data_IF_288050451795
#
_entry.id   IF_288050451795
#
_cell.length_a   1.000
_cell.length_b   1.000
_cell.length_c   1.000
_cell.angle_alpha   90.00
_cell.angle_beta   90.00
_cell.angle_gamma   90.00
#
_symmetry.space_group_name_H-M   'P 1'
#
loop_
_entity.id
_entity.type
_entity.pdbx_description
1 polymer ?
#
# COMPACT_ATOMS: atom_id res chain seq x y z
N UNK A 1 -15.50 -18.29 -58.05
CA UNK A 1 -14.74 -18.43 -56.18
C UNK A 1 -13.95 -17.84 -56.03
N UNK A 2 -12.72 -18.43 -56.71
CA UNK A 2 -11.10 -17.99 -56.01
C UNK A 2 -11.09 -16.66 -55.80
N UNK A 3 -11.41 -16.26 -56.93
CA UNK A 3 -11.22 -14.56 -56.88
C UNK A 3 -12.11 -13.79 -55.34
N UNK A 4 -12.80 -14.72 -55.22
CA UNK A 4 -13.37 -13.44 -54.50
C UNK A 4 -13.13 -13.77 -53.01
N UNK A 5 -12.72 -15.11 -52.59
CA UNK A 5 -11.56 -15.42 -51.65
C UNK A 5 -10.57 -14.26 -51.38
N UNK A 6 -9.35 -14.45 -52.71
CA UNK A 6 -8.92 -13.17 -52.75
C UNK A 6 -9.22 -11.76 -52.19
N UNK A 7 -10.21 -11.70 -53.29
CA UNK A 7 -10.64 -9.95 -52.88
C UNK A 7 -11.12 -9.61 -51.38
N UNK A 8 -11.85 -10.55 -50.61
CA UNK A 8 -12.15 -10.93 -49.40
C UNK A 8 -11.51 -10.85 -48.19
N UNK A 9 -9.92 -12.02 -48.35
CA UNK A 9 -8.72 -11.42 -47.78
C UNK A 9 -8.16 -10.23 -47.64
N UNK A 10 -8.08 -9.70 -49.13
CA UNK A 10 -7.12 -8.73 -49.03
C UNK A 10 -8.25 -7.16 -48.57
N UNK A 11 -9.52 -7.30 -48.97
CA UNK A 11 -10.19 -6.05 -47.96
C UNK A 11 -10.62 -6.17 -46.20
N UNK A 12 -10.25 -7.59 -45.91
CA UNK A 12 -10.21 -7.93 -44.48
C UNK A 12 -8.85 -6.88 -44.18
N UNK A 13 -7.72 -7.69 -45.10
CA UNK A 13 -6.68 -7.03 -44.48
C UNK A 13 -6.25 -5.67 -44.99
N UNK A 14 -6.59 -5.17 -45.57
CA UNK A 14 -6.61 -3.28 -45.88
C UNK A 14 -7.49 -2.52 -44.63
N UNK A 15 -8.88 -3.52 -44.23
CA UNK A 15 -9.37 -2.85 -42.90
C UNK A 15 -8.74 -2.93 -41.54
N UNK A 16 -7.48 -3.59 -41.35
CA UNK A 16 -6.80 -3.58 -40.11
C UNK A 16 -5.61 -2.29 -40.72
N UNK A 17 -5.31 -1.55 -41.16
CA UNK A 17 -4.06 -0.68 -41.53
C UNK A 17 -5.02 0.29 -39.87
N UNK A 18 -4.23 0.37 -39.12
CA UNK A 18 -4.30 1.51 -37.94
C UNK A 18 -3.17 3.03 -38.45
N UNK A 19 -3.56 3.96 -38.18
CA UNK A 19 -2.68 5.15 -38.59
C UNK A 19 -1.60 4.69 -37.45
N UNK A 20 0.13 5.18 -38.01
CA UNK A 20 0.99 4.58 -37.66
C UNK A 20 1.77 5.94 -37.40
N UNK A 21 1.95 6.01 -36.02
CA UNK A 21 2.32 7.34 -35.74
C UNK A 21 4.17 7.91 -35.77
N UNK A 22 4.85 8.32 -36.78
CA UNK A 22 6.07 7.95 -36.55
C UNK A 22 7.14 9.29 -36.36
N UNK A 23 6.11 10.66 -35.92
CA UNK A 23 6.70 12.08 -35.68
C UNK A 23 5.91 12.46 -34.13
N UNK A 24 6.52 13.81 -34.42
CA UNK A 24 5.06 14.82 -33.20
C UNK A 24 4.31 14.84 -33.72
N UNK A 25 4.39 15.08 -34.77
CA UNK A 25 3.31 15.91 -35.91
C UNK A 25 1.95 15.07 -36.12
N UNK A 26 2.67 13.50 -36.65
CA UNK A 26 1.35 12.65 -36.44
C UNK A 26 1.03 12.42 -35.56
N UNK A 27 1.63 12.48 -34.33
CA UNK A 27 0.65 12.38 -32.97
C UNK A 27 0.19 13.37 -32.46
N UNK A 28 0.22 14.54 -32.44
CA UNK A 28 -0.76 15.44 -32.21
C UNK A 28 -1.89 15.15 -33.56
N UNK A 29 -1.98 15.30 -34.57
CA UNK A 29 -2.61 14.88 -35.84
C UNK A 29 -4.04 13.52 -35.46
N UNK A 30 -3.11 12.53 -35.29
CA UNK A 30 -3.93 11.58 -34.60
C UNK A 30 -4.46 11.74 -33.31
N UNK A 31 -4.13 12.03 -32.70
CA UNK A 31 -4.61 12.49 -30.56
C UNK A 31 -5.98 13.18 -30.78
N UNK A 32 -6.02 14.40 -32.18
CA UNK A 32 -7.20 15.26 -32.23
C UNK A 32 -7.94 14.43 -33.06
N UNK A 33 -7.97 13.05 -33.88
CA UNK A 33 -8.94 11.99 -34.33
C UNK A 33 -9.78 11.65 -33.39
N UNK A 34 -10.39 10.77 -33.95
CA UNK A 34 -11.36 9.78 -33.40
C UNK A 34 -10.73 8.29 -33.36
N UNK A 35 -9.95 7.76 -34.04
CA UNK A 35 -9.48 6.82 -34.54
C UNK A 35 -8.70 6.01 -33.52
N UNK A 36 -8.09 4.98 -32.96
CA UNK A 36 -6.60 4.02 -32.71
C UNK A 36 -5.93 4.34 -33.24
N UNK A 37 -4.73 4.53 -32.79
CA UNK A 37 -3.56 4.77 -33.71
C UNK A 37 -2.61 3.41 -32.44
N UNK A 38 -1.47 3.52 -33.24
CA UNK A 38 -0.39 2.80 -32.72
C UNK A 38 0.98 3.60 -33.65
N UNK A 39 2.03 3.58 -32.64
CA UNK A 39 3.19 3.86 -32.73
C UNK A 39 3.75 3.29 -33.64
N UNK A 40 4.88 3.50 -34.78
CA UNK A 40 5.65 3.17 -35.65
C UNK A 40 6.95 3.58 -35.93
N UNK A 41 7.04 4.77 -34.71
CA UNK A 41 8.92 4.94 -34.98
C UNK A 41 9.19 4.79 -33.60
N UNK A 42 10.46 5.48 -33.09
CA UNK A 42 10.85 6.50 -32.07
C UNK A 42 10.73 7.89 -32.39
N UNK A 43 10.33 8.87 -31.36
CA UNK A 43 10.60 9.93 -31.77
C UNK A 43 10.44 11.06 -30.10
N UNK A 44 11.04 11.83 -30.07
CA UNK A 44 10.54 13.06 -29.29
C UNK A 44 10.09 13.77 -29.53
N UNK A 45 9.07 14.26 -28.52
CA UNK A 45 7.96 14.93 -28.38
C UNK A 45 8.91 16.67 -27.47
N UNK A 46 8.31 17.63 -28.17
CA UNK A 46 9.26 18.98 -27.72
C UNK A 46 8.65 19.68 -26.97
N UNK A 47 7.49 19.91 -27.14
CA UNK A 47 5.95 20.78 -26.67
C UNK A 47 5.19 20.01 -25.91
N UNK A 48 4.42 20.52 -24.87
CA UNK A 48 3.77 19.85 -24.80
C UNK A 48 2.35 19.87 -25.85
N UNK A 49 1.38 18.93 -26.22
CA UNK A 49 0.24 18.03 -26.32
C UNK A 49 -0.95 18.55 -25.64
N UNK A 50 -2.22 19.08 -26.02
CA UNK A 50 -2.90 19.48 -25.40
C UNK A 50 -4.34 19.23 -26.02
N UNK A 51 -5.10 18.63 -25.24
CA UNK A 51 -6.63 18.47 -25.93
C UNK A 51 -7.59 17.88 -24.68
N UNK A 52 -8.31 19.43 -24.75
CA UNK A 52 -9.42 19.52 -23.80
C UNK A 52 -10.57 19.36 -24.57
N UNK A 53 -11.69 18.74 -23.45
CA UNK A 53 -13.07 18.20 -23.96
C UNK A 53 -13.28 17.57 -24.75
N UNK A 54 -12.22 16.30 -25.02
CA UNK A 54 -12.43 15.39 -25.57
C UNK A 54 -13.83 14.70 -25.39
N UNK A 55 -14.13 13.42 -26.23
CA UNK A 55 -15.08 12.82 -25.89
C UNK A 55 -14.90 11.24 -26.74
N UNK A 56 -15.24 10.16 -26.12
CA UNK A 56 -15.44 8.90 -26.45
C UNK A 56 -13.62 7.85 -26.02
N UNK A 57 -13.25 6.85 -27.04
CA UNK A 57 -12.52 6.11 -26.51
C UNK A 57 -11.32 6.96 -27.30
N UNK A 58 -9.83 6.75 -27.01
CA UNK A 58 -8.78 6.63 -27.53
C UNK A 58 -7.79 5.54 -27.36
N UNK A 59 -7.56 4.67 -27.89
CA UNK A 59 -6.58 3.43 -27.90
C UNK A 59 -5.06 4.19 -28.89
N UNK A 60 -3.86 4.39 -27.51
CA UNK A 60 -2.63 4.60 -28.13
C UNK A 60 -1.91 3.09 -28.00
N UNK A 61 -1.82 2.22 -28.98
CA UNK A 61 -0.89 1.26 -29.04
C UNK A 61 0.63 1.10 -29.69
N UNK A 62 1.37 -0.16 -29.61
CA UNK A 62 2.76 0.28 -29.79
C UNK A 62 4.37 0.43 -29.01
N UNK A 63 4.25 -0.64 -28.42
CA UNK A 63 4.87 -0.98 -27.03
C UNK A 63 6.80 -1.15 -27.79
N UNK A 64 6.67 -1.81 -29.10
CA UNK A 64 8.13 -1.78 -29.56
C UNK A 64 8.76 -0.50 -30.02
N UNK A 65 8.35 0.57 -29.85
CA UNK A 65 8.95 2.08 -29.97
C UNK A 65 8.85 2.46 -28.79
N UNK A 66 9.52 4.16 -28.56
CA UNK A 66 9.28 4.68 -27.26
C UNK A 66 9.63 5.76 -28.04
N UNK A 67 8.05 6.97 -27.05
CA UNK A 67 8.05 8.06 -27.36
C UNK A 67 9.00 8.87 -26.44
N UNK A 68 9.95 9.34 -26.49
CA UNK A 68 10.49 10.73 -25.30
C UNK A 68 10.23 12.18 -25.54
N UNK A 69 10.14 12.37 -24.40
CA UNK A 69 8.90 13.78 -24.12
C UNK A 69 10.50 14.70 -23.83
N UNK A 70 10.62 15.44 -24.07
CA UNK A 70 11.58 16.27 -23.68
C UNK A 70 10.75 17.90 -23.73
N UNK A 71 9.81 17.74 -23.14
CA UNK A 71 9.01 19.34 -22.93
C UNK A 71 9.78 19.45 -21.57
N UNK A 72 9.92 21.25 -21.70
CA UNK A 72 10.90 21.77 -20.82
C UNK A 72 9.60 22.35 -19.15
N UNK A 73 8.67 22.39 -19.70
CA UNK A 73 7.79 22.74 -18.73
C UNK A 73 6.37 22.17 -18.32
N UNK A 74 5.89 21.47 -18.01
CA UNK A 74 4.89 20.40 -17.80
C UNK A 74 4.04 19.39 -18.01
N UNK A 75 3.57 18.55 -18.31
CA UNK A 75 3.72 17.37 -18.97
C UNK A 75 4.14 17.30 -20.17
N UNK A 76 4.18 16.00 -20.70
CA UNK A 76 3.87 15.47 -22.59
C UNK A 76 2.75 16.05 -23.21
N UNK A 77 1.71 15.30 -22.40
CA UNK A 77 0.43 15.06 -22.89
C UNK A 77 -0.53 15.70 -21.37
N UNK A 78 -1.40 16.84 -22.15
CA UNK A 78 -2.51 17.13 -21.30
C UNK A 78 -3.63 17.23 -21.90
N UNK A 79 -4.20 15.97 -21.43
CA UNK A 79 -5.51 15.18 -22.29
C UNK A 79 -6.93 15.16 -20.89
N UNK A 80 -8.02 15.77 -21.61
CA UNK A 80 -9.53 15.19 -20.96
C UNK A 80 -10.63 15.86 -21.32
N UNK A 81 -11.49 15.24 -20.71
CA UNK A 81 -13.27 15.50 -21.03
C UNK A 81 -13.98 14.17 -20.63
N UNK A 82 -14.77 15.04 -19.97
CA UNK A 82 -15.91 14.40 -19.05
C UNK A 82 -16.30 12.62 -19.27
N UNK A 83 -16.37 12.77 -20.80
CA UNK A 83 -16.78 11.08 -21.35
C UNK A 83 -15.39 10.34 -21.67
N UNK A 84 -14.20 11.45 -21.54
CA UNK A 84 -12.77 10.37 -22.37
C UNK A 84 -12.89 9.14 -22.28
N UNK A 85 -12.32 8.24 -22.23
CA UNK A 85 -11.79 7.18 -22.29
C UNK A 85 -10.18 6.98 -22.70
N UNK A 86 -9.03 6.99 -21.68
CA UNK A 86 -7.81 6.63 -22.62
C UNK A 86 -7.21 4.85 -22.20
N UNK A 87 -6.69 4.62 -23.53
CA UNK A 87 -6.29 3.35 -22.93
C UNK A 87 -4.41 3.43 -23.80
N UNK A 88 -3.81 3.29 -23.10
CA UNK A 88 -2.05 3.15 -23.04
C UNK A 88 -1.47 1.64 -23.46
N UNK A 89 -1.05 1.35 -23.80
CA UNK A 89 -0.36 0.03 -24.28
C UNK A 89 0.88 0.62 -25.25
N UNK A 90 2.09 1.64 -24.99
CA UNK A 90 3.08 2.34 -25.42
C UNK A 90 4.03 2.52 -24.24
N UNK A 91 5.60 2.91 -24.86
CA UNK A 91 6.83 3.22 -24.16
C UNK A 91 7.16 5.02 -24.19
N UNK A 92 6.71 5.26 -23.00
CA UNK A 92 7.04 6.84 -22.82
C UNK A 92 8.12 6.98 -21.96
N UNK A 93 8.99 8.46 -22.31
CA UNK A 93 9.89 8.70 -21.17
C UNK A 93 10.36 9.58 -21.29
N UNK A 94 10.05 10.23 -19.90
CA UNK A 94 10.04 11.65 -19.72
C UNK A 94 11.64 11.58 -19.08
N UNK A 95 12.32 12.21 -20.33
CA UNK A 95 13.48 12.90 -19.99
C UNK A 95 13.90 14.06 -19.20
N UNK A 96 12.82 14.73 -19.21
CA UNK A 96 12.95 15.90 -17.74
C UNK A 96 12.77 16.40 -16.57
N UNK A 97 11.95 15.36 -16.32
CA UNK A 97 11.35 15.40 -15.13
C UNK A 97 9.80 15.92 -14.83
N UNK A 98 9.42 16.20 -16.08
CA UNK A 98 8.15 17.24 -16.22
C UNK A 98 6.73 16.37 -16.35
N UNK A 99 6.78 15.65 -16.19
CA UNK A 99 5.76 14.36 -16.47
C UNK A 99 5.20 14.15 -17.63
N UNK A 100 4.49 12.74 -17.68
CA UNK A 100 4.25 12.13 -19.43
C UNK A 100 2.89 12.78 -19.74
N UNK A 101 1.85 12.36 -18.63
CA UNK A 101 0.43 12.60 -18.73
C UNK A 101 -0.34 13.29 -17.54
N UNK A 102 -0.74 14.34 -18.13
CA UNK A 102 -2.40 15.04 -17.12
C UNK A 102 -3.50 14.36 -17.53
N UNK A 103 -3.85 13.63 -16.61
CA UNK A 103 -5.73 12.93 -17.25
C UNK A 103 -6.67 13.89 -16.43
N UNK A 104 -7.52 14.24 -16.97
CA UNK A 104 -9.03 14.72 -16.52
C UNK A 104 -9.96 13.45 -17.48
N UNK A 105 -10.41 12.87 -16.89
CA UNK A 105 -11.47 12.00 -17.97
C UNK A 105 -12.32 11.43 -17.34
N UNK A 106 -13.35 10.25 -18.35
CA UNK A 106 -13.59 9.10 -17.02
C UNK A 106 -13.04 8.06 -16.73
N UNK A 107 -12.01 7.85 -17.65
CA UNK A 107 -11.33 6.02 -17.10
C UNK A 107 -9.77 6.31 -17.84
N UNK A 108 -9.16 5.70 -17.17
CA UNK A 108 -7.70 5.35 -18.04
C UNK A 108 -7.11 4.18 -17.41
N UNK A 109 -6.71 3.70 -18.76
CA UNK A 109 -6.26 2.28 -19.05
C UNK A 109 -4.98 2.15 -19.34
N UNK A 110 -3.69 1.83 -18.21
CA UNK A 110 -2.44 1.72 -18.53
C UNK A 110 -1.91 0.00 -18.43
N UNK A 111 -0.63 0.11 -19.48
CA UNK A 111 0.03 -0.72 -19.96
C UNK A 111 0.94 -0.39 -20.98
N UNK A 112 2.14 -1.29 -20.49
CA UNK A 112 3.45 -0.56 -21.16
C UNK A 112 5.19 -0.23 -20.16
N UNK A 113 5.43 0.32 -21.41
CA UNK A 113 6.78 1.17 -20.29
C UNK A 113 6.71 2.13 -19.89
N UNK A 114 6.83 2.83 -19.02
CA UNK A 114 7.22 4.29 -18.70
C UNK A 114 8.31 4.66 -17.74
N UNK A 115 8.93 5.48 -17.97
CA UNK A 115 10.51 5.91 -17.10
C UNK A 115 10.53 7.00 -17.24
N UNK A 116 11.33 7.87 -16.05
CA UNK A 116 11.15 8.85 -15.70
C UNK A 116 12.61 9.22 -14.66
N UNK A 117 12.90 10.48 -14.78
CA UNK A 117 14.00 10.51 -13.82
C UNK A 117 14.52 9.67 -12.44
N UNK A 118 15.35 9.29 -12.08
CA UNK A 118 15.55 8.15 -10.77
C UNK A 118 15.73 8.89 -9.66
N UNK A 119 16.04 10.08 -9.54
CA UNK A 119 16.15 10.52 -8.28
C UNK A 119 15.64 11.85 -7.69
N UNK A 120 15.53 12.66 -8.76
CA UNK A 120 14.37 13.98 -8.53
C UNK A 120 13.67 14.19 -10.15
N UNK A 121 12.49 14.58 -9.67
CA UNK A 121 11.32 14.74 -10.81
C UNK A 121 10.92 15.72 -10.29
N UNK A 122 10.36 17.11 -11.27
CA UNK A 122 9.38 18.22 -10.86
C UNK A 122 8.23 17.62 -10.62
N UNK A 123 7.64 16.65 -11.24
CA UNK A 123 6.30 15.76 -11.53
C UNK A 123 6.64 14.46 -11.33
N UNK A 124 5.22 13.79 -11.49
CA UNK A 124 5.04 12.37 -11.68
C UNK A 124 4.50 12.51 -12.82
N UNK A 125 5.03 11.19 -13.20
CA UNK A 125 4.31 10.65 -14.60
C UNK A 125 3.38 10.39 -14.96
N UNK A 126 2.82 9.93 -13.88
CA UNK A 126 1.44 10.16 -14.53
C UNK A 126 0.31 11.48 -13.38
N UNK A 127 -0.24 12.43 -13.38
CA UNK A 127 -1.21 13.27 -12.98
C UNK A 127 -3.03 13.06 -13.09
N UNK A 128 -3.76 12.69 -12.65
CA UNK A 128 -5.32 12.08 -12.90
C UNK A 128 -5.62 12.81 -11.76
N UNK A 129 -6.59 13.60 -11.74
CA UNK A 129 -8.01 13.96 -11.11
C UNK A 129 -9.39 13.19 -11.96
N UNK A 130 -10.05 12.83 -10.67
CA UNK A 130 -11.86 12.48 -11.16
C UNK A 130 -11.55 11.44 -12.35
N UNK A 131 -10.75 10.49 -12.13
CA UNK A 131 -10.77 9.48 -12.92
C UNK A 131 -10.71 7.61 -12.44
N UNK A 132 -11.26 7.29 -13.25
CA UNK A 132 -11.01 5.08 -13.18
C UNK A 132 -9.68 5.04 -13.37
N UNK A 133 -8.76 5.10 -12.57
CA UNK A 133 -7.61 4.19 -13.55
C UNK A 133 -7.17 3.02 -13.19
N UNK A 134 -6.92 2.00 -14.10
CA UNK A 134 -6.66 0.70 -14.22
C UNK A 134 -5.42 0.32 -14.91
N UNK A 135 -4.33 0.01 -14.28
CA UNK A 135 -3.31 -0.49 -14.54
C UNK A 135 -3.34 -2.14 -14.31
N UNK A 136 -3.12 -2.49 -16.06
CA UNK A 136 -3.16 -3.59 -16.33
C UNK A 136 -1.75 -4.82 -15.97
N UNK A 137 -1.59 -3.53 -16.28
CA UNK A 137 0.55 -4.74 -15.84
C UNK A 137 1.65 -3.30 -17.06
N UNK A 138 2.50 -4.17 -16.75
CA UNK A 138 3.95 -2.49 -17.33
C UNK A 138 4.85 -2.52 -16.28
N UNK A 139 5.93 -1.97 -16.97
CA UNK A 139 7.05 -1.23 -16.13
C UNK A 139 6.97 0.04 -15.82
N UNK A 140 7.38 0.71 -14.58
CA UNK A 140 7.30 2.18 -14.17
C UNK A 140 8.35 2.10 -13.46
N UNK A 141 9.49 3.24 -13.86
CA UNK A 141 10.46 3.27 -12.68
C UNK A 141 10.87 4.72 -13.14
N UNK A 142 10.62 5.51 -11.60
CA UNK A 142 10.72 7.45 -12.22
C UNK A 142 10.49 7.01 -10.22
N UNK A 143 11.23 8.46 -9.81
CA UNK A 143 11.18 8.91 -8.53
C UNK A 143 9.44 9.25 -8.17
N UNK A 144 9.00 10.09 -9.15
CA UNK A 144 7.26 10.38 -8.70
C UNK A 144 6.58 9.34 -9.99
N UNK A 145 5.98 8.21 -9.41
CA UNK A 145 5.05 7.63 -10.72
C UNK A 145 3.56 8.22 -11.08
N UNK A 146 3.15 8.00 -9.70
CA UNK A 146 1.17 8.41 -10.06
C UNK A 146 1.14 9.80 -8.73
N UNK A 147 0.37 10.59 -8.94
CA UNK A 147 -0.63 11.43 -8.15
C UNK A 147 -1.49 11.16 -9.16
N UNK A 148 -2.77 10.98 -7.76
CA UNK A 148 -4.40 10.87 -8.40
C UNK A 148 -4.77 11.29 -6.89
N UNK A 149 -5.86 12.32 -7.82
CA UNK A 149 -7.04 12.92 -7.27
C UNK A 149 -8.56 12.51 -7.15
N UNK A 150 -8.71 12.36 -6.14
CA UNK A 150 -10.45 11.73 -6.33
C UNK A 150 -10.61 10.72 -7.56
N UNK A 151 -11.38 9.63 -7.09
CA UNK A 151 -11.80 8.64 -8.46
C UNK A 151 -11.42 7.39 -7.67
N UNK A 152 -11.33 6.27 -8.71
CA UNK A 152 -10.39 5.27 -8.66
C UNK A 152 -8.91 4.65 -8.82
N UNK A 153 -8.32 3.97 -8.00
CA UNK A 153 -6.82 3.22 -8.52
C UNK A 153 -7.07 1.86 -8.20
N UNK A 154 -6.84 0.91 -9.78
CA UNK A 154 -6.83 -0.16 -9.52
C UNK A 154 -5.26 -1.05 -10.33
N UNK A 155 -4.73 -1.43 -9.41
CA UNK A 155 -3.41 -1.93 -9.92
C UNK A 155 -3.58 -3.59 -10.31
N UNK A 156 -3.75 -3.80 -11.27
CA UNK A 156 -4.30 -5.77 -11.39
C UNK A 156 -2.85 -5.87 -11.17
N UNK A 157 -1.83 -5.54 -12.31
CA UNK A 157 0.00 -5.99 -12.04
C UNK A 157 1.23 -5.24 -12.54
N UNK A 158 2.15 -5.22 -13.03
CA UNK A 158 2.99 -4.49 -13.07
C UNK A 158 4.18 -4.50 -12.46
N UNK A 159 5.37 -3.59 -12.63
CA UNK A 159 6.65 -3.73 -11.61
C UNK A 159 6.86 -1.99 -11.70
N UNK A 160 6.69 -1.39 -10.28
CA UNK A 160 6.91 -0.04 -10.30
C UNK A 160 8.28 0.20 -9.41
N UNK A 161 9.08 0.88 -9.98
CA UNK A 161 10.40 0.81 -9.23
C UNK A 161 10.54 2.73 -9.15
N UNK A 162 10.72 2.97 -7.80
CA UNK A 162 10.86 4.37 -7.08
C UNK A 162 12.43 4.77 -6.89
N UNK A 163 11.96 5.91 -6.30
CA UNK A 163 13.19 6.53 -5.63
C UNK A 163 13.46 6.38 -3.93
N UNK A 164 14.48 6.85 -3.31
CA UNK A 164 14.41 6.52 -2.22
C UNK A 164 13.83 7.66 -1.16
N UNK A 165 13.67 8.80 -1.83
CA UNK A 165 13.53 10.62 -1.80
C UNK A 165 12.39 10.61 -1.64
N UNK A 166 11.52 10.56 -2.80
CA UNK A 166 10.39 10.72 -3.17
C UNK A 166 8.96 9.35 -3.11
N UNK A 167 7.94 9.82 -2.79
CA UNK A 167 6.88 9.17 -2.40
C UNK A 167 6.43 8.97 -3.91
N UNK A 168 6.29 7.43 -4.11
CA UNK A 168 6.04 6.89 -5.75
C UNK A 168 4.75 6.80 -6.24
N UNK A 169 3.88 6.92 -5.36
CA UNK A 169 2.73 6.88 -5.54
C UNK A 169 1.56 7.68 -4.23
N UNK A 170 1.32 8.81 -5.09
CA UNK A 170 0.84 9.55 -3.73
C UNK A 170 -0.98 9.64 -4.62
N UNK A 171 -2.20 9.65 -3.82
CA UNK A 171 -3.54 9.41 -3.58
C UNK A 171 -4.25 10.57 -2.35
N UNK A 172 -4.74 11.28 -3.13
CA UNK A 172 -6.18 11.90 -2.42
C UNK A 172 -7.62 11.86 -2.45
N UNK A 173 -8.51 11.57 -1.39
CA UNK A 173 -9.84 11.21 -1.96
C UNK A 173 -10.03 9.79 -2.44
N UNK A 174 -9.17 9.08 -3.27
CA UNK A 174 -9.10 8.21 -3.81
C UNK A 174 -9.58 7.36 -3.22
N UNK A 175 -10.27 5.95 -3.86
CA UNK A 175 -10.50 4.34 -3.52
C UNK A 175 -9.54 3.75 -4.01
N UNK A 176 -8.13 3.05 -3.66
CA UNK A 176 -7.10 2.06 -4.02
C UNK A 176 -7.71 0.69 -3.49
N UNK A 177 -7.24 -0.20 -5.01
CA UNK A 177 -7.01 -1.74 -4.63
C UNK A 177 -5.71 -1.92 -5.40
N UNK A 178 -4.74 -2.79 -4.96
CA UNK A 178 -3.55 -3.34 -5.21
C UNK A 178 -4.05 -5.03 -4.75
N UNK A 179 -3.82 -5.12 -6.62
CA UNK A 179 -3.52 -6.81 -6.71
C UNK A 179 -5.09 -7.39 -6.62
N UNK A 180 -4.85 -8.46 -6.43
CA UNK A 180 -6.50 -9.25 -6.58
C UNK A 180 -5.89 -10.54 -7.31
N UNK A 181 -6.21 -10.82 -8.58
CA UNK A 181 -6.19 -11.78 -9.44
C UNK A 181 -4.89 -11.48 -10.18
N UNK A 182 -3.97 -10.30 -10.17
CA UNK A 182 -2.59 -10.54 -10.37
C UNK A 182 -1.78 -10.04 -9.22
N UNK A 183 -0.43 -9.62 -9.61
CA UNK A 183 0.16 -9.46 -8.60
C UNK A 183 1.79 -8.65 -8.54
N UNK A 184 1.12 -7.77 -8.46
CA UNK A 184 1.98 -6.32 -9.05
C UNK A 184 3.42 -6.37 -7.35
N UNK A 185 4.48 -5.59 -7.66
CA UNK A 185 5.79 -5.47 -7.92
C UNK A 185 5.90 -3.82 -7.43
N UNK A 186 6.06 -3.78 -5.84
CA UNK A 186 6.68 -2.30 -5.65
C UNK A 186 8.07 -2.17 -5.34
N UNK A 187 9.35 -1.52 -5.58
CA UNK A 187 10.29 -1.66 -5.27
C UNK A 187 10.72 0.16 -5.06
N UNK A 188 11.00 0.72 -3.65
CA UNK A 188 11.38 1.71 -3.30
C UNK A 188 11.13 1.59 -1.40
N UNK A 189 11.56 2.93 -1.25
CA UNK A 189 11.46 3.40 0.25
C UNK A 189 9.72 4.05 0.36
N UNK A 190 9.65 5.01 -0.02
CA UNK A 190 8.27 5.60 0.42
C UNK A 190 7.41 5.32 -1.05
N UNK A 191 6.40 4.22 -1.32
CA UNK A 191 6.12 3.52 -2.28
C UNK A 191 4.57 4.22 -2.33
N UNK A 192 3.82 4.07 -0.94
CA UNK A 192 2.53 4.86 -0.72
C UNK A 192 2.31 5.50 -0.13
N UNK A 193 1.28 7.02 -0.57
CA UNK A 193 1.12 8.02 0.46
C UNK A 193 -0.37 8.33 0.08
N UNK A 194 -1.31 8.16 1.15
CA UNK A 194 -2.52 8.07 0.85
C UNK A 194 -3.49 9.23 1.69
N UNK A 195 -3.72 9.98 1.46
CA UNK A 195 -4.49 11.76 1.75
C UNK A 195 -5.62 11.59 1.65
N UNK A 196 -6.77 10.92 2.58
CA UNK A 196 -7.98 10.82 2.29
C UNK A 196 -8.80 12.00 3.40
N UNK A 197 -9.97 12.70 2.92
CA UNK A 197 -10.73 13.36 3.82
C UNK A 197 -11.57 13.01 4.87
N UNK A 198 -12.30 11.43 4.21
CA UNK A 198 -13.13 10.75 4.49
C UNK A 198 -12.96 9.11 5.33
N UNK A 199 -13.11 9.10 6.24
CA UNK A 199 -12.61 7.87 7.17
C UNK A 199 -13.04 6.57 6.24
N UNK A 200 -14.11 6.69 5.46
CA UNK A 200 -14.90 5.59 4.57
C UNK A 200 -14.12 4.86 3.38
N UNK A 201 -13.03 5.79 2.77
CA UNK A 201 -12.92 5.36 1.58
C UNK A 201 -12.21 3.99 1.68
N UNK A 202 -12.38 3.68 0.95
CA UNK A 202 -11.48 2.21 0.67
C UNK A 202 -9.92 1.74 0.33
N UNK A 203 -9.44 1.32 0.43
CA UNK A 203 -8.13 1.10 0.55
C UNK A 203 -7.95 -0.69 0.75
N UNK A 204 -7.40 -1.43 -0.10
CA UNK A 204 -7.10 -2.73 0.01
C UNK A 204 -5.75 -3.14 -1.15
N UNK A 205 -5.49 -4.22 -0.33
CA UNK A 205 -3.83 -4.44 -0.56
C UNK A 205 -4.25 -6.33 -0.40
N UNK A 206 -4.26 -6.88 -1.40
CA UNK A 206 -5.07 -8.27 -1.76
C UNK A 206 -3.43 -9.05 -2.33
N UNK A 207 -3.33 -9.61 -3.37
CA UNK A 207 -2.48 -9.88 -3.85
C UNK A 207 -0.97 -8.84 -4.41
N UNK A 208 -0.27 -8.36 -3.41
CA UNK A 208 0.88 -7.96 -4.04
C UNK A 208 2.45 -7.92 -3.03
N UNK A 209 3.53 -7.38 -4.15
CA UNK A 209 4.34 -7.53 -3.05
C UNK A 209 5.60 -5.75 -2.94
N UNK A 210 5.71 -5.99 -1.64
CA UNK A 210 6.89 -4.76 -1.30
C UNK A 210 7.83 -4.91 -1.00
N UNK A 211 8.82 -4.17 -2.01
CA UNK A 211 10.19 -4.40 -1.23
C UNK A 211 10.92 -3.09 -1.21
N UNK A 212 11.99 -3.33 -0.78
CA UNK A 212 13.11 -1.87 -1.02
C UNK A 212 14.26 -2.22 -1.82
N UNK A 213 14.54 -0.70 -2.82
CA UNK A 213 15.44 -1.10 -3.73
C UNK A 213 16.38 -1.89 -3.11
N UNK A 214 17.39 -2.67 -4.64
CA UNK A 214 18.40 -3.26 -4.51
C UNK A 214 19.40 -2.18 -3.62
N UNK A 215 20.42 -2.85 -2.62
CA UNK A 215 21.69 -2.18 -2.47
C UNK A 215 21.15 -0.92 -1.25
N UNK A 216 20.13 -0.59 -1.25
CA UNK A 216 19.77 0.20 -0.14
C UNK A 216 19.79 -0.21 1.59
N UNK A 217 20.84 0.25 2.16
CA UNK A 217 21.54 -0.64 3.54
C UNK A 217 20.98 0.27 4.38
N UNK A 218 19.86 1.39 3.61
CA UNK A 218 19.47 2.76 5.46
C UNK A 218 18.18 2.28 5.56
N UNK A 219 17.43 2.64 4.63
CA UNK A 219 15.44 2.18 4.32
C UNK A 219 14.55 1.39 4.42
N UNK A 220 14.03 1.24 4.69
CA UNK A 220 13.13 -0.38 4.53
C UNK A 220 11.79 0.63 3.67
N UNK A 221 10.84 -0.42 3.26
CA UNK A 221 9.36 -0.01 2.93
C UNK A 221 8.73 1.01 3.42
N UNK A 222 8.29 2.03 3.17
CA UNK A 222 7.51 2.77 3.46
C UNK A 222 5.84 3.31 3.34
N UNK A 223 4.73 2.95 3.88
CA UNK A 223 3.25 3.27 3.30
C UNK A 223 2.53 3.88 4.16
N UNK A 224 2.16 4.72 4.28
CA UNK A 224 1.25 6.02 4.85
C UNK A 224 -0.24 5.66 4.53
N UNK A 225 -0.92 5.46 5.28
CA UNK A 225 -2.27 5.91 4.97
C UNK A 225 -3.10 6.38 6.10
N UNK A 226 -4.11 7.47 5.40
CA UNK A 226 -4.43 8.69 6.30
C UNK A 226 -6.00 8.69 5.84
N UNK A 227 -6.80 8.79 7.27
CA UNK A 227 -9.14 8.55 7.03
C UNK A 227 -9.33 7.57 5.76
N UNK A 228 -8.19 6.34 6.13
CA UNK A 228 -9.18 5.74 5.36
C UNK A 228 -9.71 4.19 6.21
N UNK A 229 -10.47 3.26 5.40
CA UNK A 229 -11.01 1.94 5.81
C UNK A 229 -10.19 0.82 4.95
N UNK A 230 -9.08 0.48 6.01
CA UNK A 230 -8.09 -0.14 4.97
C UNK A 230 -8.28 -1.99 4.97
N UNK A 231 -8.27 -3.00 4.13
CA UNK A 231 -8.31 -4.23 4.66
C UNK A 231 -6.94 -4.51 3.72
N UNK A 232 -6.11 -5.25 4.19
CA UNK A 232 -5.35 -5.76 3.81
C UNK A 232 -5.17 -7.62 4.03
N UNK A 233 -5.26 -7.88 2.58
CA UNK A 233 -5.08 -9.37 2.71
C UNK A 233 -7.01 -9.98 2.34
N UNK A 234 -6.74 -11.42 2.45
CA UNK A 234 -8.11 -12.32 2.55
C UNK A 234 -7.77 -13.28 1.94
N UNK A 235 -8.71 -14.30 2.34
CA UNK A 235 -8.29 -15.82 2.57
C UNK A 235 -7.81 -16.34 1.38
N UNK A 236 -7.68 -16.10 0.35
CA UNK A 236 -7.58 -16.11 -1.37
C UNK A 236 -6.48 -15.18 -1.48
N UNK A 237 -6.06 -13.94 -1.30
CA UNK A 237 -4.93 -13.63 -1.39
C UNK A 237 -4.41 -12.89 -0.34
N UNK A 238 -2.86 -12.64 -0.71
CA UNK A 238 -1.55 -12.49 0.73
C UNK A 238 -0.49 -11.58 0.52
N UNK A 239 -0.95 -10.17 0.61
CA UNK A 239 0.43 -9.29 0.29
C UNK A 239 1.77 -9.89 1.08
N UNK A 240 2.67 -8.70 0.28
CA UNK A 240 3.96 -9.55 1.38
C UNK A 240 4.69 -8.21 1.25
N UNK A 241 5.58 -7.87 2.35
CA UNK A 241 6.28 -6.83 2.75
C UNK A 241 7.59 -6.86 2.89
N UNK A 242 8.28 -6.78 2.70
CA UNK A 242 10.12 -7.06 2.51
C UNK A 242 10.71 -5.55 3.34
N UNK A 243 11.43 -6.19 4.21
CA UNK A 243 11.93 -5.51 5.21
C UNK A 243 11.47 -3.64 5.44
N UNK A 244 10.05 -4.04 5.68
CA UNK A 244 9.53 -3.09 5.84
C UNK A 244 9.75 -2.18 6.83
N UNK A 245 10.06 -1.15 6.56
CA UNK A 245 10.13 0.16 7.71
C UNK A 245 8.69 0.82 8.73
N UNK A 246 7.94 1.00 8.10
CA UNK A 246 6.21 1.27 8.62
C UNK A 246 5.73 1.34 7.60
N UNK A 247 4.66 0.48 8.49
CA UNK A 247 2.73 0.73 7.76
C UNK A 247 2.47 1.48 8.72
N UNK A 248 1.83 2.61 8.63
CA UNK A 248 1.13 3.26 9.69
C UNK A 248 -0.09 4.09 9.04
N UNK A 249 -1.02 3.75 9.60
CA UNK A 249 -2.27 4.53 9.59
C UNK A 249 -2.88 5.95 10.33
N UNK A 250 -3.17 6.71 9.73
CA UNK A 250 -3.97 8.17 10.30
C UNK A 250 -5.37 8.47 10.66
N UNK A 251 -5.71 7.83 11.66
CA UNK A 251 -7.28 8.06 11.20
C UNK A 251 -8.15 6.58 10.25
N UNK A 252 -9.39 6.56 10.87
CA UNK A 252 -10.22 5.59 9.64
C UNK A 252 -9.82 4.03 10.70
N UNK A 253 -10.76 3.29 9.97
CA UNK A 253 -10.40 1.49 10.43
C UNK A 253 -9.28 1.25 9.72
N UNK A 254 -8.90 -0.18 10.40
CA UNK A 254 -8.42 -0.53 8.89
C UNK A 254 -7.71 -2.12 9.81
N UNK A 255 -8.29 -3.03 9.08
CA UNK A 255 -8.07 -5.14 8.86
C UNK A 255 -6.85 -5.64 8.55
N UNK A 256 -6.06 -6.17 9.55
CA UNK A 256 -4.83 -7.40 8.87
C UNK A 256 -5.22 -8.21 9.25
N UNK A 257 -6.25 -8.93 7.79
CA UNK A 257 -6.51 -10.06 7.29
C UNK A 257 -5.40 -11.44 7.15
N UNK A 258 -5.01 -10.75 6.43
CA UNK A 258 -3.67 -11.91 5.76
C UNK A 258 -2.56 -11.02 5.23
N UNK A 259 -1.40 -11.75 4.99
CA UNK A 259 0.01 -11.29 4.21
C UNK A 259 1.48 -11.71 5.27
N UNK A 260 2.20 -11.34 4.61
CA UNK A 260 3.83 -11.67 5.06
C UNK A 260 4.72 -10.45 5.07
N UNK A 261 4.99 -10.38 6.47
CA UNK A 261 5.76 -9.13 6.41
C UNK A 261 6.65 -8.98 7.29
N UNK A 262 7.51 -8.96 7.00
CA UNK A 262 9.23 -9.22 7.41
C UNK A 262 9.82 -7.27 7.41
N UNK A 263 10.03 -6.88 8.76
CA UNK A 263 10.21 -5.95 9.23
C UNK A 263 11.66 -5.94 8.65
N UNK A 264 12.63 -4.66 8.58
CA UNK A 264 13.85 -4.86 8.32
C UNK A 264 14.88 -4.41 9.77
N UNK A 265 15.76 -5.61 9.39
CA UNK A 265 16.87 -6.01 10.31
C UNK A 265 17.78 -5.35 10.60
N UNK A 266 17.71 -4.15 10.95
CA UNK A 266 18.35 -2.67 11.67
C UNK A 266 18.85 -3.15 13.16
N UNK A 267 20.09 -3.13 13.81
CA UNK A 267 20.34 -2.83 14.41
C UNK A 267 20.17 -2.20 15.44
N UNK A 268 19.39 -0.88 14.67
CA UNK A 268 18.51 0.59 15.64
C UNK A 268 16.75 0.83 14.88
N UNK A 269 16.80 0.10 14.34
CA UNK A 269 15.27 0.31 13.27
C UNK A 269 14.99 -1.06 13.29
N UNK A 270 13.44 -0.84 13.61
CA UNK A 270 12.68 -1.97 13.25
C UNK A 270 11.82 -2.22 12.27
N UNK A 271 10.86 -2.54 11.62
CA UNK A 271 9.49 -3.08 10.85
C UNK A 271 8.42 -2.24 12.11
N UNK A 272 7.71 -1.45 11.57
CA UNK A 272 6.65 -0.93 12.52
C UNK A 272 5.45 -1.32 11.60
N UNK A 273 4.31 -1.39 12.34
CA UNK A 273 2.86 -1.63 12.18
C UNK A 273 2.29 -0.01 13.60
N UNK A 274 1.46 1.05 12.68
CA UNK A 274 1.65 2.09 13.39
C UNK A 274 0.26 2.35 13.10
N UNK A 275 -0.68 2.54 14.46
CA UNK A 275 -1.75 3.04 14.87
C UNK A 275 -1.64 4.56 15.21
N UNK A 276 -2.12 5.78 14.28
CA UNK A 276 -2.04 6.77 14.98
C UNK A 276 -3.41 7.89 14.97
N UNK A 277 -3.18 8.83 15.50
CA UNK A 277 -4.08 9.74 15.68
C UNK A 277 -5.36 9.03 15.89
N UNK A 278 -6.72 8.92 15.36
CA UNK A 278 -8.08 8.38 16.01
C UNK A 278 -7.76 7.23 15.22
N UNK A 279 -6.79 6.73 14.47
CA UNK A 279 -7.36 5.24 13.51
C UNK A 279 -7.33 4.23 14.32
N UNK A 280 -8.37 2.87 14.30
CA UNK A 280 -8.68 1.95 14.81
C UNK A 280 -7.77 0.80 13.88
N UNK A 281 -6.69 -0.03 14.33
CA UNK A 281 -6.19 -1.15 13.40
C UNK A 281 -6.74 -2.18 14.13
N UNK A 282 -6.92 -3.53 12.77
CA UNK A 282 -7.54 -4.82 14.02
C UNK A 282 -6.11 -5.40 13.07
N UNK A 283 -6.05 -6.81 14.04
CA UNK A 283 -4.95 -7.56 13.64
C UNK A 283 -5.78 -8.80 13.83
N UNK A 284 -6.57 -9.39 12.85
CA UNK A 284 -7.36 -10.48 13.12
C UNK A 284 -6.96 -11.71 12.80
N UNK A 285 -6.93 -12.77 13.26
CA UNK A 285 -6.54 -13.98 12.28
C UNK A 285 -6.93 -15.45 13.33
N UNK A 286 -7.05 -16.57 12.33
CA UNK A 286 -7.14 -17.67 13.16
C UNK A 286 -6.66 -19.18 12.02
N UNK A 287 -5.51 -18.22 11.34
CA UNK A 287 -4.85 -18.97 10.04
C UNK A 287 -3.08 -19.34 10.11
N UNK A 288 -2.89 -20.33 9.59
CA UNK A 288 -1.09 -20.31 9.10
C UNK A 288 -0.34 -20.11 8.17
N UNK A 289 -1.21 -18.64 7.46
CA UNK A 289 -0.69 -17.89 6.45
C UNK A 289 -0.37 -16.64 6.51
N UNK A 290 -0.43 -15.84 7.80
CA UNK A 290 0.55 -14.78 8.08
C UNK A 290 1.54 -15.06 8.83
N UNK A 291 2.42 -13.70 9.05
CA UNK A 291 4.05 -14.08 9.57
C UNK A 291 4.29 -12.48 9.69
N UNK A 292 4.51 -12.48 11.03
CA UNK A 292 5.02 -10.87 11.33
C UNK A 292 6.57 -11.53 11.63
N UNK A 293 7.50 -11.04 11.08
CA UNK A 293 8.90 -11.13 11.10
C UNK A 293 9.67 -10.04 11.61
N UNK A 294 10.60 -9.26 12.79
CA UNK A 294 10.79 -8.29 12.73
C UNK A 294 9.93 -7.18 12.78
N UNK A 295 8.73 -7.20 13.22
CA UNK A 295 7.65 -6.06 13.20
C UNK A 295 7.82 -5.75 15.05
N UNK A 296 7.49 -4.29 15.27
CA UNK A 296 6.70 -3.77 16.35
C UNK A 296 5.42 -3.52 16.21
N UNK A 297 4.75 -3.25 16.90
CA UNK A 297 3.04 -2.79 16.65
C UNK A 297 3.12 -1.48 17.81
N UNK A 298 2.53 -0.60 17.00
CA UNK A 298 3.00 0.99 18.10
C UNK A 298 1.35 1.37 18.13
N UNK A 299 0.18 1.85 18.78
CA UNK A 299 -0.49 2.94 19.40
C UNK A 299 0.14 4.04 19.82
N UNK A 300 0.17 4.84 18.79
CA UNK A 300 0.50 6.13 18.95
C UNK A 300 -0.67 7.26 19.04
N UNK A 301 -1.64 7.41 19.91
CA UNK A 301 -2.64 7.77 19.69
C UNK A 301 -3.64 7.33 19.30
N UNK A 302 -3.67 6.55 18.23
CA UNK A 302 -4.29 5.35 17.73
C UNK A 302 -4.37 4.10 18.56
N UNK A 303 -5.31 3.44 17.93
CA UNK A 303 -5.86 2.03 18.92
C UNK A 303 -5.27 0.72 17.74
N UNK A 304 -4.94 -0.34 18.22
CA UNK A 304 -4.38 -1.60 18.38
C UNK A 304 -5.46 -2.07 18.76
N UNK A 305 -5.83 -3.48 17.86
CA UNK A 305 -6.54 -4.67 18.50
C UNK A 305 -6.30 -5.78 17.93
N UNK A 306 -6.09 -6.74 18.70
CA UNK A 306 -5.28 -8.12 18.55
C UNK A 306 -6.79 -8.93 18.91
N UNK A 307 -7.44 -9.92 17.37
CA UNK A 307 -8.46 -10.17 17.77
C UNK A 307 -7.66 -11.87 17.92
N UNK A 308 -6.67 -11.90 17.73
CA UNK A 308 -6.16 -13.52 17.45
C UNK A 308 -5.17 -13.69 16.68
N UNK A 309 -4.40 -14.80 16.35
CA UNK A 309 -3.74 -15.45 15.01
C UNK A 309 -1.80 -15.93 15.96
N UNK A 310 -1.12 -16.30 15.64
CA UNK A 310 0.21 -16.58 15.88
C UNK A 310 0.75 -15.34 15.67
N UNK A 311 0.98 -14.07 16.85
CA UNK A 311 2.23 -13.03 16.33
C UNK A 311 3.87 -13.50 16.45
N UNK A 312 4.11 -13.32 15.43
CA UNK A 312 5.80 -13.95 15.39
C UNK A 312 6.50 -15.15 15.21
N UNK A 313 7.33 -16.04 14.35
CA UNK A 313 7.47 -16.99 14.21
C UNK A 313 8.82 -17.41 14.22
N UNK A 314 9.44 -16.19 14.96
CA UNK A 314 11.04 -16.58 14.67
C UNK A 314 11.96 -16.36 16.17
N UNK A 315 12.60 -17.16 16.33
CA UNK A 315 12.82 -17.37 17.97
C UNK A 315 14.14 -16.64 18.02
N UNK A 316 14.79 -15.94 16.95
CA UNK A 316 16.33 -15.17 17.09
C UNK A 316 15.74 -14.16 17.10
N UNK A 317 14.65 -13.13 17.82
CA UNK A 317 14.55 -12.19 17.92
C UNK A 317 12.97 -11.93 18.65
N UNK A 318 13.43 -10.94 19.43
CA UNK A 318 12.59 -10.59 20.17
C UNK A 318 11.56 -9.02 19.51
N UNK A 319 10.32 -8.87 19.67
CA UNK A 319 9.32 -7.59 19.06
C UNK A 319 8.86 -7.06 20.60
N UNK A 320 8.63 -5.80 20.03
CA UNK A 320 7.56 -5.15 21.15
C UNK A 320 5.84 -4.62 20.56
N UNK A 321 5.33 -4.49 21.68
CA UNK A 321 4.14 -3.69 21.70
C UNK A 321 4.17 -2.83 22.42
N UNK A 322 3.76 -1.31 21.48
CA UNK A 322 3.77 -0.19 22.56
C UNK A 322 2.77 0.78 22.06
N UNK A 323 1.77 1.02 23.30
CA UNK A 323 1.50 2.13 23.69
C UNK A 323 1.94 3.66 24.14
N UNK A 324 1.28 4.73 23.36
CA UNK A 324 2.13 5.89 24.15
C UNK A 324 1.24 7.18 23.52
N UNK A 325 1.31 8.41 24.03
CA UNK A 325 0.31 9.27 23.67
C UNK A 325 -1.52 8.93 23.60
N UNK A 326 -1.50 8.50 24.67
CA UNK A 326 -2.96 8.21 25.05
C UNK A 326 -3.39 7.06 23.89
N UNK A 327 -2.64 6.28 22.95
CA UNK A 327 -3.06 5.56 22.31
C UNK A 327 -3.45 3.75 23.57
N UNK A 328 -4.25 3.04 22.33
CA UNK A 328 -4.81 2.03 22.90
C UNK A 328 -4.31 0.27 22.08
N UNK A 329 -3.61 -0.07 22.98
CA UNK A 329 -3.61 -1.94 22.98
C UNK A 329 -4.81 -2.46 23.63
N UNK A 330 -5.61 -2.89 22.84
CA UNK A 330 -6.66 -3.98 23.20
C UNK A 330 -6.70 -5.86 22.75
N UNK A 331 -6.19 -6.35 23.36
CA UNK A 331 -5.71 -7.82 23.61
C UNK A 331 -7.71 -8.38 23.44
N UNK A 332 -8.30 -9.05 22.89
CA UNK A 332 -9.30 -9.69 22.51
C UNK A 332 -9.26 -11.27 21.97
N UNK A 333 -10.08 -11.88 21.70
CA UNK A 333 -10.69 -13.35 21.26
C UNK A 333 -12.08 -12.98 20.80
N UNK A 334 -12.17 -12.57 19.79
CA UNK A 334 -13.27 -12.80 19.27
C UNK A 334 -13.48 -14.08 17.98
N UNK A 335 -12.13 -14.59 17.61
CA UNK A 335 -11.73 -15.30 16.93
C UNK A 335 -10.87 -16.55 17.49
N UNK A 336 -9.89 -16.50 18.12
CA UNK A 336 -9.02 -17.28 18.78
C UNK A 336 -8.09 -16.81 19.51
N UNK A 337 -7.26 -17.32 20.99
CA UNK A 337 -6.49 -16.88 21.54
C UNK A 337 -5.28 -15.88 21.14
N UNK A 338 -4.80 -14.83 21.37
CA UNK A 338 -3.96 -14.30 20.52
C UNK A 338 -2.84 -15.03 21.21
N UNK A 339 -1.49 -15.59 20.28
CA UNK A 339 -0.36 -15.82 20.22
C UNK A 339 0.28 -15.12 20.21
N UNK A 340 1.57 -14.61 21.11
CA UNK A 340 2.39 -13.67 21.43
C UNK A 340 3.82 -14.73 21.26
N UNK A 341 5.10 -14.95 19.86
CA UNK A 341 5.92 -15.66 20.11
C UNK A 341 7.43 -14.83 19.75
N UNK A 342 8.25 -15.01 20.48
CA UNK A 342 9.20 -14.06 21.29
C UNK A 342 8.81 -12.99 21.62
N UNK A 343 7.93 -12.64 22.09
CA UNK A 343 7.55 -10.99 22.29
C UNK A 343 8.34 -10.99 23.58
N UNK A 344 9.42 -9.40 23.29
CA UNK A 344 9.71 -9.42 24.85
C UNK A 344 8.42 -8.59 25.81
N UNK A 345 7.84 -7.25 25.81
CA UNK A 345 7.42 -6.51 26.30
C UNK A 345 6.59 -5.74 25.68
N UNK A 346 5.02 -5.54 26.79
CA UNK A 346 4.25 -4.30 26.06
C UNK A 346 4.33 -3.20 27.09
N UNK A 347 4.78 -2.48 26.34
CA UNK A 347 4.88 -1.01 26.97
C UNK A 347 3.87 -0.22 26.88
N UNK A 348 3.44 0.43 27.95
CA UNK A 348 2.28 1.58 27.87
C UNK A 348 2.42 2.97 28.75
N UNK A 349 2.89 4.30 27.95
CA UNK A 349 3.45 4.99 28.81
C UNK A 349 1.88 6.37 28.48
N UNK A 350 2.16 7.65 28.88
CA UNK A 350 1.73 8.43 28.34
C UNK A 350 0.26 8.94 28.31
N UNK A 351 -0.44 7.98 29.27
CA UNK A 351 -1.77 8.18 29.69
C UNK A 351 -2.55 7.26 28.54
N UNK A 352 -1.27 6.03 28.30
CA UNK A 352 -1.89 4.85 27.29
C UNK A 352 -2.84 4.30 28.14
N UNK A 353 -3.99 3.49 27.14
CA UNK A 353 -4.48 2.30 28.05
C UNK A 353 -4.03 0.48 27.69
N UNK A 354 -4.15 -0.02 28.00
CA UNK A 354 -4.30 -1.40 28.02
C UNK A 354 -5.36 -2.18 28.19
N UNK A 355 -5.87 -2.68 27.55
CA UNK A 355 -7.51 -3.80 27.86
C UNK A 355 -7.10 -5.32 27.61
N UNK A 356 -7.36 -6.07 28.12
CA UNK A 356 -6.95 -7.43 28.38
C UNK A 356 -7.88 -8.25 28.64
N UNK A 357 -9.26 -8.62 27.25
CA UNK A 357 -9.85 -9.27 27.58
C UNK A 357 -10.41 -10.70 27.36
N UNK A 358 -9.60 -11.00 26.72
CA UNK A 358 -9.20 -13.10 26.94
C UNK A 358 -7.50 -13.15 27.22
N UNK A 359 -7.41 -14.39 27.51
CA UNK A 359 -6.29 -15.52 27.44
C UNK A 359 -5.91 -15.30 26.44
N UNK A 360 -4.35 -14.65 26.54
CA UNK A 360 -3.62 -14.90 25.30
C UNK A 360 -1.87 -15.76 25.61
N UNK A 361 -1.27 -16.34 24.88
CA UNK A 361 -0.14 -17.41 25.09
C UNK A 361 1.00 -16.22 24.55
N UNK A 362 1.86 -16.39 25.48
CA UNK A 362 3.11 -15.75 25.18
C UNK A 362 4.47 -16.40 24.95
N UNK A 363 5.76 -16.46 24.62
CA UNK A 363 6.78 -17.43 24.70
C UNK A 363 7.99 -16.64 23.71
N UNK A 364 9.51 -17.06 24.88
CA UNK A 364 9.25 -17.51 25.72
C UNK A 364 8.93 -16.84 27.17
N UNK A 365 8.35 -18.02 28.17
CA UNK A 365 8.23 -17.13 29.44
C UNK A 365 9.34 -16.97 30.20
N UNK A 366 9.63 -15.53 30.43
CA UNK A 366 11.07 -15.07 31.29
C UNK A 366 9.97 -14.69 32.42
N UNK A 367 10.43 -15.39 33.56
CA UNK A 367 9.68 -15.50 34.37
C UNK A 367 10.50 -14.37 35.07
N UNK A 368 12.13 -13.54 35.08
CA UNK A 368 12.61 -12.88 35.71
C UNK A 368 12.17 -11.35 35.02
N UNK A 369 11.50 -10.92 34.15
CA UNK A 369 11.21 -9.59 34.12
C UNK A 369 9.21 -10.11 33.53
N UNK A 370 8.77 -8.36 33.90
CA UNK A 370 7.13 -8.34 33.92
C UNK A 370 7.17 -8.17 32.37
N UNK A 371 5.94 -8.98 32.03
CA UNK A 371 5.89 -9.16 30.23
C UNK A 371 5.15 -7.14 29.88
N UNK A 372 4.51 -6.91 31.00
CA UNK A 372 3.88 -5.48 30.77
C UNK A 372 4.54 -4.84 31.61
N UNK A 373 4.65 -3.68 30.94
CA UNK A 373 5.28 -2.18 31.93
C UNK A 373 4.43 -1.17 31.64
N UNK A 374 4.32 -0.86 32.68
CA UNK A 374 3.34 0.50 32.65
C UNK A 374 4.18 1.97 33.26
N UNK A 375 3.77 3.01 32.30
CA UNK A 375 4.69 4.26 33.52
C UNK A 375 2.96 5.27 32.96
N UNK A 376 2.46 5.81 34.05
CA UNK A 376 1.09 6.90 33.96
C UNK A 376 0.24 6.36 32.97
N UNK A 377 -0.15 4.86 32.87
CA UNK A 377 -1.07 4.40 31.98
C UNK A 377 -2.44 3.33 32.70
N UNK A 378 -3.23 3.20 31.83
CA UNK A 378 -4.53 2.18 32.50
C UNK A 378 -3.89 1.08 31.99
N UNK A 379 -4.43 0.16 32.88
CA UNK A 379 -4.47 -1.61 32.82
C UNK A 379 -5.75 -2.10 32.82
N UNK A 380 -6.79 -1.99 31.68
CA UNK A 380 -8.04 -3.04 32.21
C UNK A 380 -8.02 -4.77 31.93
N UNK A 381 -8.22 -5.75 32.69
CA UNK A 381 -8.04 -6.83 33.21
C UNK A 381 -9.43 -7.33 33.49
N UNK A 382 -9.86 -7.80 32.00
CA UNK A 382 -11.44 -8.64 31.96
C UNK A 382 -12.70 -7.65 31.51
N UNK A 383 -13.50 -8.20 31.06
CA UNK A 383 -15.06 -7.61 30.89
C UNK A 383 -15.89 -8.65 32.02
N UNK A 384 -16.83 -7.44 32.43
CA UNK A 384 -18.17 -7.52 33.10
C UNK A 384 -19.04 -8.80 32.64
N UNK A 385 -19.02 -9.34 31.52
CA UNK A 385 -19.75 -10.36 30.88
C UNK A 385 -18.96 -11.96 30.60
N UNK A 386 -18.15 -11.67 30.98
CA UNK A 386 -16.34 -12.92 30.84
C UNK A 386 -16.29 -13.30 32.47
N UNK A 387 -16.32 -14.26 32.88
CA UNK A 387 -15.03 -15.16 34.10
C UNK A 387 -14.08 -15.88 33.38
N UNK A 388 -13.01 -15.47 32.77
CA UNK A 388 -11.65 -15.69 32.90
C UNK A 388 -10.28 -16.05 33.90
N UNK A 389 -9.96 -17.35 33.41
CA UNK A 389 -8.68 -17.30 34.67
C UNK A 389 -7.65 -16.72 33.41
N UNK A 390 -6.31 -16.08 34.75
CA UNK A 390 -5.28 -15.58 33.80
C UNK A 390 -3.78 -15.88 34.48
N UNK A 391 -3.75 -16.99 33.82
CA UNK A 391 -2.33 -17.91 34.58
C UNK A 391 -1.21 -16.65 33.99
N UNK A 392 -0.84 -16.06 34.70
CA UNK A 392 0.71 -15.50 34.70
C UNK A 392 1.90 -15.99 35.23
N UNK A 393 3.06 -16.07 35.15
CA UNK A 393 4.18 -16.12 36.02
C UNK A 393 4.52 -14.61 36.60
N UNK A 394 4.75 -13.81 35.95
CA UNK A 394 5.08 -12.00 36.18
C UNK A 394 4.66 -11.14 35.34
N UNK A 395 3.25 -10.58 35.43
CA UNK A 395 3.02 -9.75 34.34
C UNK A 395 2.72 -8.81 34.14
N UNK A 396 2.84 -7.89 35.26
CA UNK A 396 2.80 -6.33 35.31
C UNK A 396 4.01 -5.65 36.17
N UNK A 397 4.44 -4.74 35.88
CA UNK A 397 5.21 -3.85 36.73
C UNK A 397 4.51 -2.45 35.85
N UNK A 398 3.69 -1.56 37.26
CA UNK A 398 3.33 -0.82 37.35
C UNK A 398 4.11 0.98 37.89
N UNK A 399 4.49 1.44 37.55
CA UNK A 399 5.32 2.68 38.09
C UNK A 399 4.32 3.57 38.84
N UNK A 400 3.46 3.56 37.79
CA UNK A 400 1.93 4.79 37.94
C UNK A 400 1.49 4.13 37.11
N UNK A 401 -0.03 4.69 37.27
CA UNK A 401 -1.12 4.62 37.08
C UNK A 401 -2.35 3.84 36.97
N UNK A 402 -3.33 3.01 36.38
CA UNK A 402 -4.51 2.31 37.09
C UNK A 402 -4.54 1.11 36.50
N UNK A 403 -4.51 0.37 37.52
CA UNK A 403 -4.84 -1.06 37.48
C UNK A 403 -6.07 -1.49 37.40
N UNK A 404 -7.52 -1.78 36.70
CA UNK A 404 -8.54 -1.78 36.92
C UNK A 404 -8.80 -3.62 36.76
N UNK A 405 -8.57 -4.29 37.57
CA UNK A 405 -9.72 -6.20 37.67
C UNK A 405 -11.49 -5.82 37.80
N UNK A 406 -12.03 -5.81 36.32
CA UNK A 406 -13.20 -6.06 36.26
C UNK A 406 -13.90 -7.02 36.35
N UNK A 407 -13.03 -8.66 36.03
CA UNK A 407 -13.93 -9.71 35.97
C UNK A 407 -12.35 -11.19 35.56
N UNK A 408 -12.65 -12.24 36.34
CA UNK A 408 -11.37 -13.07 36.06
C UNK A 408 -10.65 -13.45 37.50
N UNK A 409 -9.82 -14.42 37.36
CA UNK A 409 -9.04 -14.90 38.44
C UNK A 409 -7.79 -14.36 37.75
N UNK A 410 -6.74 -13.78 38.73
CA UNK A 410 -5.48 -13.56 38.48
C UNK A 410 -4.90 -14.69 39.03
N UNK A 411 -3.79 -15.37 38.64
CA UNK A 411 -2.86 -16.58 38.97
C UNK A 411 -1.89 -16.78 39.04
N UNK A 412 -1.07 -16.03 39.63
CA UNK A 412 0.27 -16.08 39.77
C UNK A 412 0.87 -17.24 40.24
N UNK A 413 2.16 -17.35 39.32
CA UNK A 413 2.59 -18.82 39.38
C UNK A 413 4.08 -18.18 39.76
N UNK A 414 4.76 -18.01 41.12
CA UNK A 414 6.06 -17.98 41.74
C UNK A 414 7.06 -18.40 40.63
N UNK A 415 7.90 -17.53 40.04
CA UNK A 415 9.08 -18.13 38.90
C UNK A 415 9.95 -19.01 39.81
N UNK A 416 10.46 -18.64 41.01
CA UNK A 416 11.25 -19.46 41.83
C UNK A 416 10.48 -20.91 41.98
N UNK A 417 9.16 -21.25 42.38
CA UNK A 417 8.67 -23.02 42.43
C UNK A 417 8.96 -23.49 41.86
#
# INVERSE_FOLDING_TARGET
MKQLVIFVVLAVLCSFVRAQVTSEDDLRTSLGGSVPFSIGANFSVSNQISYMNTTGSKIISGNEYTIRSEVASGPMLLLGGSSFILQLDVNLNDSTGQGLISFFGRQMNISGFYTGPSFSSANYLFTVSNTSVIINSGTFTASKILNISSGRLSILNGTFTGSSSNTMITSYNTEITIGGDGKPIFIGVKILEVLNTEAQTQIAFLQNTFQPLPEQDSNGVQIIINNAATIIGTNDSYPTFIDLEFLQFGGGTSNIDYGNFTGIQRESVYGQIRATDSSEVTISEDNENRSFLYVDFNAVGGQLIFEGGNLSRDISRKFFILASESGMITIENNISGPKFTNINQIICNDHSTLNIFTVFTYSPEDPSQALIQTFDSTVVIGRASQQNNYPFKRIVNMTSGELNIVSGNIVGTDPNI
#
